data_IF_821367699082
#
_entry.id   IF_821367699082
#
_cell.length_a   1.000
_cell.length_b   1.000
_cell.length_c   1.000
_cell.angle_alpha   90.00
_cell.angle_beta   90.00
_cell.angle_gamma   90.00
#
_symmetry.space_group_name_H-M   'P 1'
#
loop_
_entity.id
_entity.type
_entity.pdbx_description
1 polymer ?
#
# COMPACT_ATOMS: atom_id res chain seq x y z
N UNK A 1 -7.20 -0.37 -35.27
CA UNK A 1 -6.05 0.36 -35.84
C UNK A 1 -5.67 -0.53 -37.38
N UNK A 2 -5.24 0.31 -38.26
CA UNK A 2 -5.63 0.23 -39.64
C UNK A 2 -3.71 -0.87 -40.19
N UNK A 3 -3.13 -0.42 -39.12
CA UNK A 3 -1.86 -1.55 -38.64
C UNK A 3 -1.11 -1.92 -37.68
N UNK A 4 -1.08 -3.04 -37.64
CA UNK A 4 -0.32 -3.69 -35.87
C UNK A 4 1.12 -3.40 -36.22
N UNK A 5 1.61 -2.72 -35.21
CA UNK A 5 2.97 -2.48 -35.40
C UNK A 5 3.58 -3.29 -33.72
N UNK A 6 4.39 -4.05 -33.84
CA UNK A 6 5.42 -4.73 -32.76
C UNK A 6 6.19 -3.23 -32.34
N UNK A 7 5.70 -2.52 -31.08
CA UNK A 7 7.30 -1.71 -30.49
C UNK A 7 8.05 -2.39 -29.52
N UNK A 8 9.59 -1.80 -30.02
CA UNK A 8 10.38 -2.20 -28.89
C UNK A 8 9.61 -1.59 -27.06
N UNK A 9 9.66 -0.27 -27.17
CA UNK A 9 9.49 -0.11 -25.90
C UNK A 9 8.05 0.70 -25.34
N UNK A 10 7.37 0.10 -24.73
CA UNK A 10 5.60 0.28 -24.91
C UNK A 10 5.59 1.57 -24.17
N UNK A 11 4.89 2.37 -24.61
CA UNK A 11 4.61 3.71 -24.09
C UNK A 11 4.08 3.56 -22.95
N UNK A 12 3.79 4.49 -22.11
CA UNK A 12 3.66 4.62 -20.90
C UNK A 12 1.36 4.99 -20.86
N UNK A 13 1.32 5.55 -21.87
CA UNK A 13 -0.13 5.59 -22.42
C UNK A 13 -1.01 3.99 -22.61
N UNK A 14 -0.26 2.95 -22.58
CA UNK A 14 -0.40 2.08 -22.71
C UNK A 14 -1.01 1.06 -21.46
N UNK A 15 0.23 1.30 -20.56
CA UNK A 15 0.08 1.02 -19.06
C UNK A 15 -1.33 1.47 -18.80
N UNK A 16 -1.36 2.74 -18.67
CA UNK A 16 -2.20 3.86 -17.86
C UNK A 16 -3.56 3.58 -18.94
N UNK A 17 -4.00 2.93 -19.89
CA UNK A 17 -5.42 2.32 -19.86
C UNK A 17 -6.28 1.27 -18.87
N UNK A 18 -5.11 1.01 -18.43
CA UNK A 18 -5.95 0.10 -17.49
C UNK A 18 -5.45 0.15 -16.29
N UNK A 19 -4.55 1.07 -16.14
CA UNK A 19 -3.78 1.57 -14.68
C UNK A 19 -4.18 3.14 -14.20
N UNK A 20 -5.43 3.69 -15.17
CA UNK A 20 -5.96 4.95 -15.01
C UNK A 20 -5.83 5.45 -13.79
N UNK A 21 -6.20 4.91 -12.35
CA UNK A 21 -6.11 5.15 -11.16
C UNK A 21 -4.64 6.06 -10.61
N UNK A 22 -3.59 5.70 -11.15
CA UNK A 22 -2.32 6.32 -10.40
C UNK A 22 -1.95 7.57 -11.35
N UNK A 23 -3.11 8.24 -12.14
CA UNK A 23 -2.72 8.79 -13.37
C UNK A 23 -3.38 10.74 -12.12
N UNK A 24 -4.63 10.22 -11.58
CA UNK A 24 -5.27 11.84 -11.15
C UNK A 24 -4.59 11.84 -10.04
N UNK A 25 -3.77 13.01 -9.59
CA UNK A 25 -3.66 14.21 -8.86
C UNK A 25 -4.94 15.30 -8.03
N UNK A 26 -5.28 15.27 -6.86
CA UNK A 26 -5.73 16.00 -6.29
C UNK A 26 -5.35 16.97 -5.70
N UNK A 27 -5.80 18.22 -5.72
CA UNK A 27 -4.99 19.65 -4.78
C UNK A 27 -5.30 19.64 -3.45
N UNK A 28 -4.13 20.17 -2.83
CA UNK A 28 -4.94 20.12 -1.47
C UNK A 28 -6.12 20.97 -1.38
N UNK A 29 -6.79 21.02 -0.63
CA UNK A 29 -8.35 22.40 -0.49
C UNK A 29 -7.54 23.39 0.71
N UNK A 30 -7.30 24.15 0.13
CA UNK A 30 -6.86 25.29 1.37
C UNK A 30 -8.46 25.60 2.12
N UNK A 31 -8.55 25.14 3.13
CA UNK A 31 -9.77 25.50 3.75
C UNK A 31 -9.25 27.09 4.47
N UNK A 32 -9.81 27.91 3.57
CA UNK A 32 -9.94 29.01 4.03
C UNK A 32 -11.16 29.25 4.78
N UNK A 33 -11.16 29.16 6.30
CA UNK A 33 -12.07 29.59 6.96
C UNK A 33 -12.47 30.91 7.00
N UNK A 34 -13.05 31.67 6.33
CA UNK A 34 -13.42 32.88 6.64
C UNK A 34 -14.39 32.83 7.59
N UNK A 35 -14.80 32.78 8.85
CA UNK A 35 -15.38 33.13 9.59
C UNK A 35 -14.75 34.11 10.53
N UNK A 36 -15.59 35.37 10.80
CA UNK A 36 -15.20 36.69 10.82
C UNK A 36 -15.51 36.33 12.45
N UNK A 37 -14.41 36.25 13.22
CA UNK A 37 -14.39 36.69 14.70
C UNK A 37 -13.42 35.52 15.55
N UNK A 38 -11.93 36.30 15.78
CA UNK A 38 -11.29 36.16 16.52
C UNK A 38 -10.21 34.90 16.43
N UNK A 39 -9.06 35.39 15.77
CA UNK A 39 -7.63 34.64 14.91
C UNK A 39 -7.15 33.78 16.18
N UNK A 40 -7.58 32.47 16.03
CA UNK A 40 -6.71 31.33 16.43
C UNK A 40 -6.41 30.89 15.08
N UNK A 41 -4.85 31.15 14.88
CA UNK A 41 -4.90 30.40 13.74
C UNK A 41 -4.31 29.41 14.09
N UNK A 42 -5.61 28.49 13.70
CA UNK A 42 -5.33 26.92 14.20
C UNK A 42 -4.77 26.20 12.55
N UNK A 43 -3.34 26.25 12.05
CA UNK A 43 -3.51 25.49 10.96
C UNK A 43 -3.64 23.80 11.43
N UNK A 44 -4.72 23.70 10.23
CA UNK A 44 -5.02 21.71 10.78
C UNK A 44 -3.85 21.40 10.25
N UNK A 45 -3.00 21.13 11.67
CA UNK A 45 -1.74 20.30 11.20
C UNK A 45 -2.02 19.16 10.64
N UNK A 46 -1.45 19.26 9.63
CA UNK A 46 -2.05 17.49 8.87
C UNK A 46 -1.09 16.61 9.22
N UNK A 47 -1.45 15.96 10.61
CA UNK A 47 -0.97 14.72 10.50
C UNK A 47 -0.71 13.44 9.51
N UNK A 48 -1.05 13.20 8.30
CA UNK A 48 -0.73 13.07 6.79
C UNK A 48 -0.65 12.96 6.01
N UNK A 49 0.21 13.27 5.19
CA UNK A 49 0.24 13.36 3.82
C UNK A 49 -0.95 12.73 2.88
N UNK A 50 -2.12 13.60 2.31
CA UNK A 50 -2.84 13.08 1.65
C UNK A 50 -4.07 12.45 2.28
N UNK A 51 -4.66 13.11 2.67
CA UNK A 51 -5.90 13.11 3.69
C UNK A 51 -6.62 12.46 2.64
N UNK A 52 -7.23 10.89 2.53
CA UNK A 52 -7.89 10.59 1.47
C UNK A 52 -8.10 11.24 0.42
N UNK A 53 -6.89 12.08 -0.25
CA UNK A 53 -6.37 12.22 -2.01
C UNK A 53 -5.53 11.79 -2.33
N UNK A 54 -6.10 11.25 -3.21
CA UNK A 54 -4.53 10.65 -4.78
C UNK A 54 -3.45 11.29 -4.55
N UNK A 55 -2.60 11.11 -4.53
CA UNK A 55 -1.47 11.97 -4.73
C UNK A 55 -0.14 10.74 -5.54
N UNK A 56 0.15 11.51 -6.38
CA UNK A 56 0.70 10.85 -7.50
C UNK A 56 2.25 10.48 -7.40
N UNK A 57 2.65 9.32 -7.09
CA UNK A 57 4.69 9.06 -6.76
C UNK A 57 5.17 9.52 -7.59
N UNK A 58 6.20 10.42 -6.58
CA UNK A 58 7.44 11.20 -6.68
C UNK A 58 7.97 10.17 -8.08
N UNK A 59 8.47 9.16 -8.60
CA UNK A 59 8.57 8.63 -9.44
C UNK A 59 8.35 9.39 -10.68
N UNK A 60 7.23 8.76 -11.16
CA UNK A 60 5.93 9.32 -11.52
C UNK A 60 6.02 10.84 -12.19
N UNK A 61 5.76 11.31 -11.12
CA UNK A 61 6.04 13.06 -11.04
C UNK A 61 7.25 13.45 -11.59
N UNK A 62 8.78 13.23 -11.62
CA UNK A 62 9.58 13.29 -12.30
C UNK A 62 10.23 13.24 -13.60
N UNK A 63 9.09 12.20 -14.41
CA UNK A 63 9.18 11.84 -15.51
C UNK A 63 9.58 10.54 -15.95
N UNK A 64 9.53 9.44 -14.77
CA UNK A 64 9.96 8.18 -14.43
C UNK A 64 8.50 7.64 -15.69
N UNK A 65 8.51 6.22 -16.35
CA UNK A 65 7.62 5.86 -16.83
C UNK A 65 7.26 4.15 -16.40
N UNK A 66 6.29 3.56 -16.64
CA UNK A 66 6.17 2.44 -16.13
C UNK A 66 7.34 1.18 -16.28
N UNK A 67 7.79 1.11 -17.44
CA UNK A 67 8.88 0.29 -18.12
C UNK A 67 10.31 0.83 -17.59
N UNK A 68 10.40 2.19 -17.17
CA UNK A 68 11.76 2.00 -16.41
C UNK A 68 11.97 1.42 -14.83
N UNK A 69 11.00 1.12 -14.43
CA UNK A 69 10.79 0.35 -12.78
C UNK A 69 10.48 -1.43 -13.86
N UNK A 70 9.49 -1.07 -13.99
CA UNK A 70 9.36 -2.41 -15.05
C UNK A 70 10.31 -3.04 -15.89
N UNK A 71 11.04 -4.04 -15.34
CA UNK A 71 11.54 -4.73 -16.35
C UNK A 71 11.03 -5.89 -17.40
N UNK A 72 11.76 -6.44 -18.80
CA UNK A 72 11.04 -6.82 -18.91
C UNK A 72 10.34 -8.34 -18.59
N UNK A 73 11.09 -9.20 -17.42
CA UNK A 73 11.02 -10.24 -16.60
C UNK A 73 9.55 -9.97 -15.83
N UNK A 74 9.59 -8.59 -15.22
CA UNK A 74 8.22 -8.18 -14.70
C UNK A 74 6.88 -8.44 -15.68
N UNK A 75 6.99 -7.69 -16.75
CA UNK A 75 6.05 -7.62 -17.69
C UNK A 75 6.21 -8.72 -18.72
N UNK A 76 6.87 -9.42 -19.13
CA UNK A 76 6.48 -10.52 -20.13
C UNK A 76 6.77 -12.00 -19.32
N UNK A 77 7.27 -11.91 -18.03
CA UNK A 77 7.84 -13.38 -16.88
C UNK A 77 9.05 -13.60 -17.56
N UNK A 78 9.80 -14.56 -16.67
CA UNK A 78 11.21 -15.08 -16.44
C UNK A 78 11.48 -16.20 -16.67
N UNK A 79 10.21 -17.27 -17.14
CA UNK A 79 9.40 -18.44 -17.48
C UNK A 79 9.43 -18.88 -16.34
N UNK A 80 9.03 -18.68 -14.99
CA UNK A 80 8.84 -19.21 -13.75
C UNK A 80 7.34 -18.81 -13.40
N UNK A 81 6.23 -19.74 -12.58
CA UNK A 81 5.30 -19.81 -12.72
C UNK A 81 5.10 -19.15 -10.85
N UNK A 82 4.33 -18.01 -10.61
CA UNK A 82 4.07 -17.57 -9.36
C UNK A 82 2.77 -17.69 -9.06
N UNK A 83 2.51 -18.12 -7.37
CA UNK A 83 1.43 -18.02 -7.39
C UNK A 83 0.46 -16.47 -6.80
N UNK A 84 1.51 -15.59 -6.50
CA UNK A 84 1.10 -14.39 -6.22
C UNK A 84 2.29 -13.17 -6.75
N UNK A 85 1.66 -12.40 -7.72
CA UNK A 85 2.23 -11.33 -8.03
C UNK A 85 3.51 -10.75 -7.58
N UNK A 86 3.47 -10.24 -6.28
CA UNK A 86 4.19 -10.12 -5.32
C UNK A 86 5.49 -10.75 -5.73
N UNK A 87 5.56 -11.93 -5.71
CA UNK A 87 6.81 -13.00 -5.98
C UNK A 87 7.68 -12.24 -7.21
N UNK A 88 6.96 -12.35 -8.70
CA UNK A 88 7.24 -12.10 -9.54
C UNK A 88 8.51 -10.78 -9.69
N UNK A 89 8.03 -10.06 -8.81
CA UNK A 89 8.89 -8.48 -8.95
C UNK A 89 9.71 -8.48 -7.93
N UNK A 90 11.34 -8.11 -8.58
CA UNK A 90 12.50 -7.94 -8.42
C UNK A 90 13.38 -6.83 -7.84
N UNK A 91 12.19 -5.95 -8.74
CA UNK A 91 13.19 -4.21 -8.19
C UNK A 91 12.34 -3.61 -6.96
N UNK A 92 12.92 -3.12 -6.32
CA UNK A 92 12.53 -3.38 -4.87
C UNK A 92 13.11 -1.93 -4.14
N UNK A 93 12.76 -0.93 -3.80
CA UNK A 93 13.44 0.38 -2.84
C UNK A 93 14.56 0.27 -3.06
N UNK A 94 15.48 -0.63 -1.64
CA UNK A 94 16.61 -0.77 -2.08
C UNK A 94 17.37 -1.41 -3.24
N UNK A 95 17.11 -1.44 -4.13
CA UNK A 95 17.35 -1.92 -5.60
C UNK A 95 17.89 -0.45 -6.00
N UNK A 96 17.49 0.26 -5.80
CA UNK A 96 18.09 1.80 -6.31
C UNK A 96 18.27 2.74 -5.47
N UNK A 97 18.12 2.37 -4.55
CA UNK A 97 18.45 3.53 -2.71
C UNK A 97 19.13 2.84 -2.04
N UNK A 98 19.04 1.32 -2.09
CA UNK A 98 20.09 1.00 -0.76
C UNK A 98 19.19 1.37 0.53
N UNK A 99 19.59 0.62 1.58
CA UNK A 99 19.02 0.89 3.00
C UNK A 99 19.53 1.48 3.45
N UNK A 100 19.62 1.26 4.56
CA UNK A 100 20.57 2.22 6.40
C UNK A 100 21.75 1.94 6.29
N UNK A 101 22.17 0.64 6.21
CA UNK A 101 23.44 0.15 6.28
C UNK A 101 24.29 0.07 4.87
N UNK A 102 23.61 -0.33 3.71
CA UNK A 102 24.26 -0.60 2.53
C UNK A 102 23.95 0.03 1.54
N UNK A 103 24.80 0.80 0.77
CA UNK A 103 24.53 0.76 -0.68
C UNK A 103 24.06 0.29 -1.86
N UNK A 104 23.43 0.58 -2.82
CA UNK A 104 22.81 -0.77 -4.17
C UNK A 104 24.10 -1.41 -4.24
N UNK A 105 23.65 -2.48 -4.77
CA UNK A 105 24.80 -3.15 -5.00
C UNK A 105 24.96 -3.25 -7.37
N UNK A 106 26.25 -3.76 -7.09
CA UNK A 106 26.37 -3.06 -8.33
C UNK A 106 27.63 -4.36 -9.06
N UNK A 107 27.30 -4.39 -10.61
CA UNK A 107 28.50 -5.51 -10.74
C UNK A 107 28.68 -4.65 -12.33
N UNK A 108 29.97 -5.13 -12.68
CA UNK A 108 30.30 -4.35 -14.11
C UNK A 108 29.96 -5.74 -15.24
N UNK A 109 29.33 -4.68 -16.58
CA UNK A 109 29.19 -5.28 -17.75
C UNK A 109 30.91 -6.01 -18.32
N UNK A 110 31.12 -7.44 -18.23
CA UNK A 110 32.00 -8.17 -18.58
C UNK A 110 32.04 -8.48 -19.61
N UNK A 111 31.03 -8.90 -20.22
CA UNK A 111 30.22 -10.37 -21.16
C UNK A 111 29.73 -9.28 -22.61
N UNK A 112 30.54 -9.24 -23.73
CA UNK A 112 30.02 -8.32 -24.82
C UNK A 112 28.17 -8.86 -25.27
N UNK A 113 27.98 -10.25 -24.71
CA UNK A 113 26.71 -10.63 -25.16
C UNK A 113 25.68 -10.63 -23.71
N UNK A 114 26.22 -9.86 -22.60
CA UNK A 114 25.40 -9.38 -21.98
C UNK A 114 24.26 -8.34 -21.78
N UNK A 115 23.16 -9.05 -21.56
CA UNK A 115 21.47 -8.86 -22.18
C UNK A 115 21.20 -7.33 -22.07
N UNK A 116 22.22 -6.30 -20.92
CA UNK A 116 21.88 -5.32 -20.64
C UNK A 116 22.45 -4.37 -22.19
N UNK A 117 23.60 -4.85 -22.61
CA UNK A 117 23.99 -4.01 -24.21
C UNK A 117 22.82 -4.14 -24.94
N UNK A 118 22.68 -5.65 -25.01
CA UNK A 118 21.21 -6.34 -25.93
C UNK A 118 19.98 -4.63 -26.53
N UNK A 119 19.44 -4.83 -24.74
CA UNK A 119 18.50 -4.08 -24.59
C UNK A 119 18.68 -2.84 -24.46
N UNK A 120 19.78 -1.76 -24.68
CA UNK A 120 20.01 -0.68 -24.30
C UNK A 120 20.13 0.10 -26.18
N UNK A 121 20.31 -1.12 -26.91
CA UNK A 121 20.37 -0.92 -28.23
C UNK A 121 19.06 -0.04 -28.86
N UNK A 122 17.93 -0.86 -28.16
CA UNK A 122 16.66 0.11 -28.27
C UNK A 122 16.07 1.47 -27.56
N UNK A 123 17.19 1.76 -26.74
CA UNK A 123 17.08 2.76 -25.80
C UNK A 123 16.81 4.20 -26.66
N UNK A 124 16.03 4.98 -26.53
CA UNK A 124 16.66 6.93 -26.56
C UNK A 124 17.51 7.26 -26.25
N UNK A 125 18.88 7.62 -27.14
CA UNK A 125 19.90 8.78 -27.02
C UNK A 125 20.95 8.34 -26.38
N UNK A 126 20.93 6.75 -25.96
CA UNK A 126 22.10 6.04 -24.83
C UNK A 126 22.23 4.39 -24.89
N UNK A 127 23.44 4.12 -24.21
CA UNK A 127 23.54 2.86 -24.70
C UNK A 127 24.65 1.99 -23.85
N UNK A 128 24.43 0.74 -23.19
CA UNK A 128 25.63 0.24 -22.71
C UNK A 128 26.65 -0.37 -23.02
N UNK A 129 27.88 -0.71 -22.25
CA UNK A 129 29.18 -1.21 -22.75
C UNK A 129 29.61 -1.78 -21.89
N UNK A 130 31.02 -2.71 -22.07
CA UNK A 130 31.91 -3.34 -21.62
C UNK A 130 32.45 -2.33 -20.44
N UNK A 131 32.45 -2.94 -19.24
CA UNK A 131 32.71 -2.10 -18.44
C UNK A 131 31.66 -0.81 -17.63
N UNK A 132 30.76 -0.89 -18.02
CA UNK A 132 30.16 0.20 -17.36
C UNK A 132 29.37 -0.94 -15.79
N UNK A 133 28.70 0.01 -15.38
CA UNK A 133 28.68 -0.46 -13.63
C UNK A 133 27.37 -0.44 -13.43
N UNK A 134 26.51 -1.74 -13.55
CA UNK A 134 25.27 -1.49 -13.48
C UNK A 134 24.73 -1.96 -11.97
N UNK A 135 23.27 -1.79 -11.69
CA UNK A 135 22.51 -1.68 -10.71
C UNK A 135 22.10 -3.34 -10.53
N UNK A 136 21.94 -4.22 -9.45
CA UNK A 136 21.52 -5.22 -9.61
C UNK A 136 20.37 -5.16 -9.01
N UNK A 137 18.97 -5.90 -9.12
CA UNK A 137 18.25 -6.50 -8.71
C UNK A 137 17.98 -7.18 -7.50
N UNK A 138 16.88 -7.41 -6.83
CA UNK A 138 17.01 -8.87 -5.69
C UNK A 138 17.10 -9.98 -6.19
N UNK A 139 17.08 -10.38 -7.29
CA UNK A 139 17.88 -11.70 -8.17
C UNK A 139 18.93 -11.46 -8.75
N UNK A 140 20.12 -10.52 -8.75
CA UNK A 140 20.94 -10.18 -8.83
C UNK A 140 21.51 -10.26 -10.43
N UNK A 141 20.69 -9.41 -11.32
CA UNK A 141 20.09 -9.16 -12.59
C UNK A 141 21.02 -7.68 -12.88
N UNK A 142 21.49 -7.97 -13.75
CA UNK A 142 21.56 -5.97 -14.03
C UNK A 142 20.46 -5.39 -14.22
N UNK A 143 20.45 -4.27 -13.95
CA UNK A 143 18.87 -3.37 -14.33
C UNK A 143 19.76 -2.38 -15.55
N UNK A 144 18.96 -2.84 -17.12
CA UNK A 144 19.74 -2.15 -17.55
C UNK A 144 19.89 -0.75 -17.84
N UNK A 145 18.93 -0.03 -16.98
CA UNK A 145 18.74 1.41 -17.58
C UNK A 145 19.34 1.97 -15.76
N UNK A 146 19.38 1.41 -14.79
CA UNK A 146 20.16 1.98 -13.68
C UNK A 146 21.70 1.89 -13.51
N UNK A 147 22.60 2.38 -13.51
CA UNK A 147 24.04 2.54 -13.76
C UNK A 147 24.42 3.21 -12.56
N UNK A 148 26.10 3.19 -13.00
CA UNK A 148 27.25 4.26 -12.22
C UNK A 148 27.46 5.44 -13.22
N UNK A 149 27.19 6.35 -13.42
CA UNK A 149 28.03 7.87 -14.13
C UNK A 149 28.48 8.53 -13.15
N UNK A 150 30.02 9.23 -13.33
CA UNK A 150 30.40 10.11 -12.35
C UNK A 150 30.55 9.95 -11.23
N UNK A 151 30.72 8.83 -10.43
CA UNK A 151 30.64 8.19 -9.15
C UNK A 151 28.72 8.40 -8.17
N UNK A 152 28.13 8.60 -9.29
CA UNK A 152 26.39 8.35 -9.23
C UNK A 152 25.95 7.58 -9.72
N UNK A 153 25.32 6.84 -8.79
CA UNK A 153 23.92 5.47 -9.52
C UNK A 153 22.71 7.06 -10.05
N UNK A 154 22.64 6.55 -11.10
CA UNK A 154 21.51 7.45 -12.32
C UNK A 154 20.56 5.95 -12.62
N UNK A 155 18.96 6.50 -13.22
CA UNK A 155 18.30 5.99 -13.75
C UNK A 155 18.14 6.39 -15.00
N UNK A 156 18.34 5.81 -16.16
CA UNK A 156 18.47 6.64 -17.58
C UNK A 156 17.07 6.04 -18.18
N UNK A 157 15.90 7.14 -18.43
CA UNK A 157 14.53 6.85 -19.15
C UNK A 157 14.74 6.32 -20.78
N UNK A 158 14.21 5.05 -20.25
CA UNK A 158 14.24 4.12 -21.99
C UNK A 158 13.84 4.69 -22.91
N UNK A 159 12.78 5.47 -22.72
CA UNK A 159 12.17 5.76 -24.10
C UNK A 159 12.33 7.61 -23.66
N UNK A 160 12.63 7.97 -22.65
CA UNK A 160 12.69 9.65 -22.92
C UNK A 160 14.44 10.07 -22.68
N UNK A 161 15.36 9.18 -22.26
CA UNK A 161 16.43 9.88 -22.17
C UNK A 161 17.03 10.10 -21.17
N UNK A 162 15.88 10.90 -20.17
CA UNK A 162 16.18 11.67 -19.51
C UNK A 162 17.24 11.12 -18.45
N UNK A 163 18.26 11.57 -17.64
CA UNK A 163 19.12 11.39 -16.57
C UNK A 163 18.31 11.51 -14.94
N UNK A 164 18.31 10.47 -14.30
CA UNK A 164 17.34 10.77 -12.84
C UNK A 164 18.49 10.49 -11.80
N UNK A 165 19.51 10.98 -11.03
CA UNK A 165 20.20 11.02 -10.38
C UNK A 165 19.39 10.50 -9.04
N UNK A 166 20.34 9.39 -8.44
CA UNK A 166 19.01 8.41 -7.39
C UNK A 166 19.53 8.85 -5.70
N UNK A 167 18.53 9.71 -5.47
CA UNK A 167 19.47 9.83 -3.66
C UNK A 167 19.51 8.82 -2.43
N UNK A 168 20.49 8.14 -2.10
CA UNK A 168 20.86 7.44 -1.57
C UNK A 168 20.02 7.02 0.10
N UNK A 169 19.47 6.29 0.71
CA UNK A 169 19.09 5.99 1.70
C UNK A 169 20.39 6.05 2.58
N UNK A 170 21.58 5.76 2.82
CA UNK A 170 22.70 5.91 3.44
C UNK A 170 23.06 7.36 3.75
N UNK A 171 23.06 8.39 2.79
CA UNK A 171 22.88 10.05 2.65
C UNK A 171 22.06 10.26 3.48
N UNK A 172 20.90 9.87 3.80
CA UNK A 172 20.10 10.48 4.69
C UNK A 172 19.59 9.83 6.12
N UNK A 173 20.79 9.36 6.70
CA UNK A 173 20.53 8.83 7.96
C UNK A 173 19.99 8.96 9.02
N UNK A 174 19.98 10.32 9.30
CA UNK A 174 18.93 11.21 10.75
C UNK A 174 17.20 10.14 10.63
N UNK A 175 16.81 9.90 9.94
CA UNK A 175 15.89 10.09 9.39
C UNK A 175 15.19 8.42 8.94
N UNK A 176 16.37 7.44 8.69
CA UNK A 176 16.24 6.30 8.12
C UNK A 176 17.32 5.04 9.39
N UNK A 177 17.47 5.72 10.13
CA UNK A 177 18.69 5.40 11.52
C UNK A 177 18.23 5.09 12.78
N UNK A 178 16.41 4.94 13.18
CA UNK A 178 16.20 4.63 14.39
C UNK A 178 16.03 3.21 14.94
N UNK A 179 16.91 3.18 15.55
CA UNK A 179 16.97 1.71 15.98
C UNK A 179 15.01 0.65 15.87
N UNK A 180 14.65 1.05 17.08
CA UNK A 180 13.00 0.64 16.61
C UNK A 180 12.27 0.47 15.18
N UNK A 181 12.76 1.11 14.70
CA UNK A 181 12.15 1.21 13.23
C UNK A 181 13.02 0.44 12.17
N UNK A 182 14.48 0.01 12.25
CA UNK A 182 15.64 0.22 11.17
C UNK A 182 15.12 -2.00 11.49
N UNK A 183 15.02 -2.30 10.02
CA UNK A 183 14.95 -3.71 9.67
C UNK A 183 13.50 -3.82 9.64
N UNK A 184 12.79 -3.88 10.58
CA UNK A 184 11.46 -3.45 10.48
C UNK A 184 10.34 -2.75 9.78
N UNK A 185 10.58 -2.04 9.09
CA UNK A 185 9.78 -0.75 8.44
C UNK A 185 9.94 -1.55 7.09
N UNK A 186 9.41 -1.70 6.16
CA UNK A 186 9.21 -1.17 4.88
C UNK A 186 9.80 0.48 4.35
N UNK A 187 10.09 0.21 3.48
CA UNK A 187 10.15 1.87 2.69
C UNK A 187 8.44 2.44 2.74
N UNK A 188 8.02 1.46 2.21
CA UNK A 188 6.09 1.93 1.93
C UNK A 188 5.73 2.44 3.35
N UNK A 189 6.04 1.47 4.39
CA UNK A 189 5.35 2.04 5.69
C UNK A 189 5.32 3.98 5.81
N UNK A 190 6.32 4.69 5.97
CA UNK A 190 6.70 5.54 6.13
C UNK A 190 5.75 6.51 4.65
N UNK A 191 6.76 5.99 3.35
CA UNK A 191 6.76 6.78 2.12
C UNK A 191 5.57 6.90 1.69
N UNK A 192 4.36 5.34 1.45
CA UNK A 192 3.08 5.23 1.03
C UNK A 192 2.37 6.39 1.90
N UNK A 193 1.51 7.28 0.91
CA UNK A 193 0.73 8.36 0.89
C UNK A 193 -0.78 8.07 1.31
N UNK A 194 -1.31 6.55 0.45
CA UNK A 194 -2.35 6.48 0.53
C UNK A 194 -2.52 4.67 0.30
N UNK A 195 -3.31 3.97 0.38
CA UNK A 195 -3.79 2.49 -0.45
C UNK A 195 -5.88 2.77 -0.86
N UNK A 196 -6.06 1.88 -1.76
CA UNK A 196 -7.30 2.26 -2.08
C UNK A 196 -7.88 1.87 -1.19
N UNK A 197 -9.30 2.55 -0.83
CA UNK A 197 -9.90 2.31 -0.09
C UNK A 197 -11.55 1.26 -1.11
N UNK A 198 -11.25 0.39 -0.64
CA UNK A 198 -12.37 -0.64 -1.61
C UNK A 198 -13.65 -1.09 -0.76
N UNK A 199 -14.24 0.74 -1.26
CA UNK A 199 -16.11 0.82 -0.52
C UNK A 199 -17.03 -0.30 -1.55
N UNK A 200 -16.80 -1.01 -1.88
CA UNK A 200 -17.28 -1.50 -3.05
C UNK A 200 -17.06 -2.75 -4.62
N UNK A 201 -15.96 -2.99 -3.91
CA UNK A 201 -15.45 -4.23 -4.84
C UNK A 201 -16.25 -5.51 -4.76
N UNK A 202 -17.73 -5.06 -4.61
CA UNK A 202 -18.62 -6.24 -4.98
C UNK A 202 -18.46 -6.70 -6.09
N UNK A 203 -18.10 -7.94 -6.03
CA UNK A 203 -18.29 -8.78 -7.13
C UNK A 203 -19.92 -9.16 -7.30
N UNK A 204 -20.69 -7.84 -8.38
CA UNK A 204 -22.25 -8.33 -8.30
C UNK A 204 -21.83 -9.34 -9.19
N UNK A 205 -22.63 -10.51 -9.44
CA UNK A 205 -22.77 -11.33 -10.21
C UNK A 205 -23.85 -11.37 -11.01
N UNK A 206 -23.95 -10.51 -12.15
CA UNK A 206 -25.69 -9.57 -12.83
C UNK A 206 -25.97 -10.77 -13.63
N UNK A 207 -26.62 -11.89 -13.60
CA UNK A 207 -27.18 -11.92 -14.81
C UNK A 207 -27.26 -11.29 -16.13
N UNK A 208 -26.96 -11.31 -17.06
CA UNK A 208 -26.79 -10.10 -18.35
C UNK A 208 -27.89 -9.07 -18.69
N UNK A 209 -29.04 -9.00 -17.73
CA UNK A 209 -29.98 -8.46 -18.16
C UNK A 209 -30.10 -7.12 -17.22
N UNK A 210 -29.51 -6.51 -16.12
CA UNK A 210 -29.28 -5.16 -16.06
C UNK A 210 -28.70 -4.12 -16.69
N UNK A 211 -29.45 -3.17 -17.35
CA UNK A 211 -28.60 -2.08 -17.72
C UNK A 211 -28.36 -1.57 -17.09
N UNK A 212 -26.86 -1.23 -17.40
CA UNK A 212 -25.78 -0.06 -17.53
C UNK A 212 -25.74 1.39 -17.01
N UNK A 213 -27.40 1.72 -17.09
CA UNK A 213 -27.68 2.86 -16.45
C UNK A 213 -28.31 3.13 -15.58
N UNK A 214 -28.47 2.34 -14.70
CA UNK A 214 -28.92 2.08 -13.58
C UNK A 214 -27.64 2.36 -12.10
N UNK A 215 -26.00 2.20 -12.67
CA UNK A 215 -24.53 2.29 -12.13
C UNK A 215 -23.98 3.77 -12.26
N UNK A 216 -24.71 4.81 -12.00
CA UNK A 216 -24.88 6.09 -11.94
C UNK A 216 -23.19 6.34 -10.93
N UNK A 217 -23.37 5.87 -9.73
CA UNK A 217 -22.51 6.09 -8.76
C UNK A 217 -21.47 5.58 -8.85
N UNK A 218 -21.01 4.88 -9.58
CA UNK A 218 -19.41 4.65 -9.77
C UNK A 218 -18.59 5.31 -10.79
N UNK A 219 -19.24 6.65 -10.55
CA UNK A 219 -18.36 7.82 -11.38
C UNK A 219 -16.86 8.19 -10.40
N UNK A 220 -16.90 7.32 -9.07
CA UNK A 220 -15.64 7.72 -8.73
C UNK A 220 -14.84 6.29 -8.74
N UNK A 221 -13.61 6.39 -9.36
CA UNK A 221 -12.63 5.77 -10.12
C UNK A 221 -11.93 4.47 -8.96
N UNK A 222 -12.19 4.56 -7.24
CA UNK A 222 -11.49 4.17 -6.26
C UNK A 222 -11.71 5.40 -5.15
N UNK A 223 -12.08 5.19 -4.14
CA UNK A 223 -11.47 6.12 -3.03
C UNK A 223 -10.26 5.62 -2.22
N UNK A 224 -9.80 6.26 -1.84
CA UNK A 224 -8.28 6.17 -0.68
C UNK A 224 -8.50 6.46 0.30
N UNK A 225 -7.25 5.91 1.00
CA UNK A 225 -7.13 6.43 2.75
C UNK A 225 -5.80 6.29 3.07
N UNK A 226 -5.62 6.45 3.96
CA UNK A 226 -4.57 6.98 5.23
C UNK A 226 -4.06 5.15 5.04
N UNK A 227 -3.06 4.47 4.90
CA UNK A 227 -2.42 2.99 5.09
C UNK A 227 -2.92 2.42 6.93
N UNK A 228 -3.33 1.51 6.85
CA UNK A 228 -3.53 0.64 7.86
C UNK A 228 -1.81 -0.29 7.95
N UNK A 229 -1.23 -0.65 8.37
CA UNK A 229 0.13 -1.23 8.66
C UNK A 229 -0.10 -2.87 8.88
N UNK A 230 0.55 -3.83 8.32
CA UNK A 230 0.67 -5.18 8.90
C UNK A 230 1.97 -5.73 8.44
N UNK A 231 2.05 -6.92 9.21
CA UNK A 231 3.50 -7.54 8.42
C UNK A 231 3.71 -8.09 7.28
N UNK A 232 4.17 -7.63 6.28
CA UNK A 232 4.26 -8.36 4.79
C UNK A 232 5.03 -9.45 4.53
N UNK A 233 4.40 -10.09 3.41
CA UNK A 233 5.57 -11.55 3.20
C UNK A 233 6.73 -11.40 3.25
N UNK A 234 7.18 -10.45 3.81
CA UNK A 234 9.17 -10.33 3.36
C UNK A 234 9.31 -9.66 5.06
N UNK A 235 8.82 -10.46 6.05
CA UNK A 235 8.98 -9.92 7.20
C UNK A 235 9.28 -8.01 7.59
N UNK A 236 8.53 -7.37 7.22
CA UNK A 236 8.70 -6.02 7.16
C UNK A 236 7.44 -5.50 7.43
N UNK A 237 7.05 -4.67 8.33
CA UNK A 237 5.78 -4.01 8.25
C UNK A 237 5.43 -3.00 7.07
N UNK A 238 4.32 -2.81 6.39
CA UNK A 238 3.87 -2.38 4.49
C UNK A 238 2.10 -2.09 5.08
N UNK A 239 2.09 -0.92 4.15
CA UNK A 239 0.71 -0.81 3.71
C UNK A 239 -0.21 -2.16 4.00
N UNK A 240 -1.42 -2.31 4.46
CA UNK A 240 -2.23 -2.80 4.10
C UNK A 240 -3.59 -2.32 3.48
N UNK A 241 -4.33 -2.82 2.36
CA UNK A 241 -5.64 -2.70 2.43
C UNK A 241 -6.46 -3.73 3.18
N UNK A 242 -7.16 -2.85 3.94
CA UNK A 242 -8.51 -3.30 4.52
C UNK A 242 -9.78 -2.85 4.28
N UNK A 243 -10.29 -3.60 2.92
CA UNK A 243 -11.48 -3.34 2.51
C UNK A 243 -13.04 -3.30 3.35
N UNK A 244 -13.97 -3.07 3.09
CA UNK A 244 -15.24 -3.26 4.41
C UNK A 244 -15.28 -4.62 4.06
N UNK A 245 -16.67 -4.85 5.25
CA UNK A 245 -17.07 -6.36 5.24
C UNK A 245 -17.32 -6.62 3.62
N UNK A 246 -17.52 -7.92 3.11
CA UNK A 246 -18.26 -8.38 2.44
C UNK A 246 -19.80 -9.40 2.61
N UNK A 247 -20.58 -8.41 2.03
CA UNK A 247 -22.30 -9.03 1.60
C UNK A 247 -22.46 -9.75 0.57
N UNK A 248 -22.97 -11.25 0.95
CA UNK A 248 -23.65 -11.92 -0.32
C UNK A 248 -25.44 -11.99 -0.34
N UNK A 249 -25.59 -11.35 -1.55
CA UNK A 249 -27.14 -11.30 -2.31
C UNK A 249 -27.39 -12.21 -3.45
N UNK A 250 -28.23 -13.05 -3.18
CA UNK A 250 -28.24 -14.32 -4.23
C UNK A 250 -29.53 -14.09 -4.57
N UNK A 251 -29.88 -13.75 -6.43
CA UNK A 251 -31.06 -13.72 -6.79
C UNK A 251 -31.22 -14.76 -8.07
N UNK A 252 -32.65 -14.97 -7.99
CA UNK A 252 -32.93 -15.81 -9.38
C UNK A 252 -32.83 -15.08 -10.80
N UNK A 253 -33.15 -15.73 -11.88
CA UNK A 253 -33.00 -15.15 -13.17
C UNK A 253 -34.04 -14.02 -13.38
N UNK A 254 -35.01 -14.04 -12.97
CA UNK A 254 -35.69 -12.87 -12.51
C UNK A 254 -35.40 -11.77 -12.37
N UNK A 255 -34.18 -11.69 -11.13
CA UNK A 255 -33.79 -10.69 -9.65
C UNK A 255 -34.82 -10.65 -8.78
N UNK A 256 -34.79 -11.82 -8.26
CA UNK A 256 -36.02 -11.76 -6.95
C UNK A 256 -34.62 -12.33 -6.06
N UNK A 257 -35.25 -12.16 -4.95
CA UNK A 257 -34.25 -12.71 -4.09
C UNK A 257 -34.57 -14.21 -3.70
N UNK A 258 -33.37 -15.24 -3.82
CA UNK A 258 -33.77 -16.46 -3.51
C UNK A 258 -33.95 -17.00 -1.94
N UNK A 259 -35.26 -17.88 -1.84
CA UNK A 259 -35.65 -18.22 -0.76
C UNK A 259 -34.31 -19.37 -0.29
N UNK A 260 -33.85 -19.22 1.06
CA UNK A 260 -33.66 -20.10 1.79
C UNK A 260 -34.35 -21.43 1.97
N UNK A 261 -33.71 -22.73 1.62
CA UNK A 261 -35.03 -23.33 1.91
C UNK A 261 -34.63 -24.41 3.11
N UNK A 262 -35.16 -25.28 4.14
CA UNK A 262 -35.09 -26.43 4.61
C UNK A 262 -35.15 -27.73 3.96
N UNK A 263 -34.77 -28.78 5.23
CA UNK A 263 -34.66 -30.47 4.32
C UNK A 263 -36.41 -30.57 3.97
N UNK A 264 -37.44 -30.07 4.41
CA UNK A 264 -38.41 -30.34 3.54
C UNK A 264 -38.89 -29.61 2.76
N UNK A 265 -38.13 -28.59 2.42
CA UNK A 265 -38.54 -27.54 1.37
C UNK A 265 -39.31 -26.28 1.61
N UNK A 266 -38.93 -25.82 2.77
CA UNK A 266 -40.18 -25.02 3.65
C UNK A 266 -38.80 -23.84 3.53
N UNK A 267 -39.41 -22.67 2.96
CA UNK A 267 -38.81 -21.16 3.42
C UNK A 267 -38.78 -20.66 4.53
N UNK A 268 -37.68 -20.69 4.98
CA UNK A 268 -37.04 -20.28 6.07
C UNK A 268 -36.72 -18.85 6.21
N UNK A 269 -36.15 -17.95 4.99
CA UNK A 269 -35.95 -17.14 4.57
C UNK A 269 -35.72 -16.76 3.05
N UNK A 270 -34.25 -15.42 2.80
CA UNK A 270 -33.92 -14.78 1.79
C UNK A 270 -32.33 -14.61 1.83
N UNK A 271 -31.64 -15.36 0.70
CA UNK A 271 -30.14 -14.68 1.08
C UNK A 271 -30.09 -13.42 0.22
N UNK A 272 -30.08 -12.67 1.42
CA UNK A 272 -30.11 -11.07 1.96
C UNK A 272 -28.96 -10.94 2.71
N UNK A 273 -28.15 -9.96 2.48
CA UNK A 273 -27.31 -9.23 3.61
C UNK A 273 -26.51 -10.66 4.06
N UNK A 274 -26.23 -11.74 3.39
CA UNK A 274 -25.69 -12.71 4.37
C UNK A 274 -24.41 -12.57 4.27
N UNK A 275 -23.39 -12.75 5.18
CA UNK A 275 -22.67 -12.44 6.21
C UNK A 275 -22.30 -13.52 6.66
N UNK A 276 -20.46 -13.27 5.92
CA UNK A 276 -19.15 -14.41 5.95
C UNK A 276 -18.93 -14.09 7.70
N UNK A 277 -18.65 -15.54 8.50
CA UNK A 277 -18.62 -15.00 9.89
C UNK A 277 -17.05 -15.94 10.29
N UNK A 278 -16.28 -15.36 10.96
CA UNK A 278 -14.48 -15.45 11.50
C UNK A 278 -15.09 -16.26 12.68
N UNK A 279 -14.04 -17.17 13.30
CA UNK A 279 -14.25 -18.37 14.11
C UNK A 279 -14.72 -17.06 15.24
N UNK A 280 -14.65 -16.00 15.30
CA UNK A 280 -15.11 -14.88 16.90
C UNK A 280 -16.63 -14.64 16.59
N UNK A 281 -17.26 -15.73 15.54
CA UNK A 281 -18.56 -15.32 15.19
C UNK A 281 -18.97 -13.83 14.59
N UNK A 282 -18.27 -12.85 14.27
CA UNK A 282 -18.32 -11.77 13.37
C UNK A 282 -18.93 -11.83 11.95
N UNK A 283 -19.98 -10.91 11.46
CA UNK A 283 -19.49 -10.54 10.04
C UNK A 283 -18.61 -10.34 9.54
N UNK A 284 -18.05 -10.63 8.67
CA UNK A 284 -16.03 -11.21 8.51
C UNK A 284 -15.28 -11.38 7.58
N UNK A 285 -16.22 -10.91 6.03
CA UNK A 285 -15.75 -10.95 4.95
C UNK A 285 -14.67 -10.02 4.76
N UNK A 286 -13.77 -9.41 5.94
CA UNK A 286 -13.00 -8.64 6.24
C UNK A 286 -11.55 -9.30 5.84
N UNK A 287 -11.09 -8.52 4.81
CA UNK A 287 -9.35 -9.02 4.43
C UNK A 287 -8.32 -7.82 5.09
N UNK A 288 -7.68 -8.53 4.57
CA UNK A 288 -6.05 -7.72 4.70
C UNK A 288 -5.18 -7.87 3.99
N UNK A 289 -4.79 -7.57 3.03
CA UNK A 289 -3.55 -7.43 2.01
C UNK A 289 -2.39 -6.57 2.15
N UNK A 290 -1.54 -7.11 2.36
CA UNK A 290 -0.10 -5.85 2.01
C UNK A 290 -0.11 -5.78 0.78
N UNK A 291 0.22 -4.38 0.71
CA UNK A 291 0.30 -4.12 -1.14
C UNK A 291 1.38 -3.34 -1.12
N UNK A 292 2.01 -2.31 -2.41
CA UNK A 292 2.34 -1.60 -2.84
C UNK A 292 1.88 -0.41 -3.57
N UNK A 293 0.86 0.00 -3.14
CA UNK A 293 0.38 1.29 -3.34
C UNK A 293 0.44 2.32 -4.91
N UNK A 294 1.83 2.51 -5.09
CA UNK A 294 2.28 3.34 -5.99
C UNK A 294 1.90 4.54 -5.49
N UNK A 295 2.22 4.92 -4.36
CA UNK A 295 1.88 6.37 -3.83
C UNK A 295 2.73 7.10 -3.05
N UNK A 296 4.33 6.85 -3.00
CA UNK A 296 5.31 6.96 -2.44
C UNK A 296 5.59 8.45 -2.67
N UNK A 297 5.32 9.12 -1.78
CA UNK A 297 5.98 10.26 -1.32
C UNK A 297 7.42 10.80 -0.66
N UNK A 298 7.64 12.18 -1.19
CA UNK A 298 8.83 13.05 -0.36
C UNK A 298 8.73 13.46 1.08
N UNK A 299 7.38 13.46 1.15
CA UNK A 299 6.81 13.93 2.83
C UNK A 299 6.09 12.75 3.53
N UNK A 300 6.63 12.23 4.27
CA UNK A 300 6.30 10.77 5.24
C UNK A 300 5.03 11.14 6.26
N UNK A 301 4.46 10.02 7.09
CA UNK A 301 3.90 10.26 8.11
C UNK A 301 4.10 10.88 9.22
N UNK A 302 3.63 11.48 9.76
CA UNK A 302 4.28 11.40 11.33
C UNK A 302 3.92 10.50 12.53
N UNK A 303 5.15 10.42 13.21
CA UNK A 303 4.86 9.08 14.17
C UNK A 303 3.63 8.96 15.18
N UNK A 304 3.09 10.39 15.28
CA UNK A 304 1.40 10.08 16.17
C UNK A 304 0.61 9.18 15.06
N UNK A 305 0.61 9.91 13.66
CA UNK A 305 -0.38 9.22 12.86
C UNK A 305 0.22 6.92 12.61
N UNK A 306 1.23 6.47 13.47
CA UNK A 306 1.54 5.19 13.66
C UNK A 306 1.11 5.10 15.36
N UNK A 307 2.02 5.67 16.10
CA UNK A 307 2.27 5.52 17.45
C UNK A 307 0.87 5.71 18.49
N UNK A 308 -0.16 6.91 17.73
CA UNK A 308 -1.24 6.83 18.61
C UNK A 308 -2.76 6.85 17.61
N UNK A 309 -2.39 5.85 16.51
CA UNK A 309 -3.75 6.16 15.94
C UNK A 309 -4.09 4.44 15.61
N UNK A 310 -5.23 3.66 16.24
CA UNK A 310 -5.60 2.58 16.45
C UNK A 310 -6.34 2.09 14.83
N UNK A 311 -6.34 2.89 14.12
CA UNK A 311 -6.13 2.79 12.66
C UNK A 311 -4.99 1.58 11.87
N UNK A 312 -4.38 2.59 12.31
CA UNK A 312 -2.67 2.74 11.63
C UNK A 312 -2.34 0.78 11.94
N UNK A 313 -2.88 0.54 13.03
CA UNK A 313 -2.55 -1.03 13.46
C UNK A 313 -3.43 -2.01 13.26
N UNK A 314 -4.49 -1.34 12.81
CA UNK A 314 -5.64 -2.01 12.05
C UNK A 314 -6.51 -2.57 13.51
N UNK A 315 -6.75 -1.71 14.65
CA UNK A 315 -7.82 -1.59 15.35
C UNK A 315 -9.14 -1.53 15.06
N UNK A 316 -8.86 -0.54 13.70
CA UNK A 316 -10.45 0.41 13.41
C UNK A 316 -10.40 1.72 14.35
N UNK A 317 -11.29 2.19 13.72
CA UNK A 317 -11.25 3.84 13.97
C UNK A 317 -11.49 4.09 15.41
N UNK A 318 -11.39 5.04 16.40
CA UNK A 318 -11.49 5.19 17.65
C UNK A 318 -10.72 5.22 18.44
N UNK A 319 -11.22 5.58 19.69
CA UNK A 319 -10.45 6.30 20.77
C UNK A 319 -9.65 4.96 21.66
N UNK A 320 -8.12 4.70 21.49
CA UNK A 320 -7.59 3.83 22.67
C UNK A 320 -7.75 4.42 23.87
N UNK A 321 -7.61 3.36 24.88
CA UNK A 321 -8.00 2.88 26.36
C UNK A 321 -7.21 2.16 26.83
N UNK A 322 -5.96 2.23 27.26
CA UNK A 322 -4.88 1.52 27.72
C UNK A 322 -5.19 1.29 29.47
N UNK A 323 -5.41 0.17 30.19
CA UNK A 323 -5.83 -0.30 31.05
C UNK A 323 -4.77 -0.14 31.78
N UNK A 324 -3.92 -0.14 33.68
CA UNK A 324 -3.24 -0.24 34.54
C UNK A 324 -1.70 -1.28 33.84
N UNK A 325 -2.65 -2.42 33.56
CA UNK A 325 -1.50 -3.46 32.53
C UNK A 325 -1.73 -3.64 30.73
N UNK A 326 -0.58 -3.33 30.57
CA UNK A 326 -1.45 -3.28 28.67
C UNK A 326 -1.23 -4.67 28.28
N UNK A 327 -1.83 -5.47 28.76
CA UNK A 327 -2.12 -6.90 28.45
C UNK A 327 -3.29 -7.38 27.27
N UNK A 328 -3.92 -5.86 27.17
CA UNK A 328 -4.95 -6.14 25.82
C UNK A 328 -6.33 -6.83 26.56
N UNK A 329 -6.17 -7.11 27.93
CA UNK A 329 -7.07 -7.52 28.70
C UNK A 329 -8.58 -6.49 28.80
N UNK A 330 -7.88 -5.54 29.76
CA UNK A 330 -8.35 -4.25 30.34
C UNK A 330 -7.60 -3.61 29.14
N UNK A 331 -7.71 -3.31 28.10
CA UNK A 331 -7.03 -2.35 26.94
C UNK A 331 -8.60 -2.56 25.77
N UNK A 332 -9.03 -1.31 25.94
CA UNK A 332 -10.36 -1.09 25.15
C UNK A 332 -10.13 -0.42 23.62
N UNK A 333 -10.88 -0.37 22.65
CA UNK A 333 -10.78 0.53 21.65
C UNK A 333 -12.15 1.00 21.86
N UNK A 334 -12.70 2.12 22.24
CA UNK A 334 -14.27 2.81 22.08
C UNK A 334 -13.87 3.39 20.51
N UNK A 335 -15.48 2.27 20.01
CA UNK A 335 -14.98 2.75 18.02
C UNK A 335 -16.04 4.09 17.73
N UNK A 336 -15.13 4.99 16.80
CA UNK A 336 -15.50 6.07 16.40
C UNK A 336 -17.32 5.36 15.80
N UNK A 337 -17.24 4.40 14.99
CA UNK A 337 -18.51 4.09 14.55
C UNK A 337 -18.82 2.97 14.79
N UNK A 338 -20.28 2.71 15.14
CA UNK A 338 -20.82 1.79 16.12
C UNK A 338 -22.35 0.95 15.33
N UNK A 339 -22.07 1.18 14.60
CA UNK A 339 -23.23 0.34 13.70
C UNK A 339 -23.26 -1.14 13.95
N UNK A 340 -22.48 -1.83 13.63
CA UNK A 340 -22.08 -3.10 13.83
C UNK A 340 -22.32 -3.58 15.25
N UNK A 341 -21.85 -3.15 16.00
CA UNK A 341 -22.00 -3.27 17.78
C UNK A 341 -23.38 -3.07 18.07
N UNK A 342 -23.91 -2.05 17.58
CA UNK A 342 -25.42 -1.77 17.95
C UNK A 342 -26.72 -2.76 17.00
N UNK A 343 -26.17 -2.97 16.13
CA UNK A 343 -27.05 -4.07 15.43
C UNK A 343 -26.74 -5.55 15.91
N UNK A 344 -25.63 -5.77 16.74
CA UNK A 344 -25.36 -7.07 17.71
C UNK A 344 -24.31 -7.95 16.33
N UNK A 345 -23.86 -7.16 15.40
CA UNK A 345 -23.23 -8.13 14.29
C UNK A 345 -21.63 -8.10 14.76
N UNK A 346 -20.78 -7.32 15.83
CA UNK A 346 -19.26 -7.30 16.25
C UNK A 346 -19.92 -6.82 17.43
N UNK A 347 -18.59 -7.33 18.35
CA UNK A 347 -18.11 -6.49 19.76
C UNK A 347 -16.79 -5.17 19.16
N UNK A 348 -16.65 -5.30 18.33
CA UNK A 348 -15.91 -3.97 17.32
C UNK A 348 -16.15 -3.65 16.13
N UNK A 349 -15.25 -2.15 16.21
CA UNK A 349 -15.52 -1.16 15.41
C UNK A 349 -15.52 -2.31 13.69
N UNK A 350 -16.30 -1.65 12.69
CA UNK A 350 -16.64 -2.18 11.62
C UNK A 350 -14.94 -2.66 10.55
N UNK A 351 -14.14 -1.94 10.83
CA UNK A 351 -12.81 -1.57 9.94
C UNK A 351 -11.41 -2.10 11.07
N UNK A 352 -12.25 -3.21 11.80
CA UNK A 352 -11.37 -3.76 12.65
C UNK A 352 -10.71 -4.65 11.94
N UNK A 353 -9.50 -5.25 12.19
CA UNK A 353 -8.93 -6.69 11.47
C UNK A 353 -8.07 -6.96 12.54
N UNK A 354 -7.90 -7.04 13.57
CA UNK A 354 -7.73 -7.38 14.74
C UNK A 354 -8.19 -7.34 15.89
N UNK A 355 -7.91 -7.84 17.46
CA UNK A 355 -8.80 -7.85 18.28
C UNK A 355 -7.01 -6.89 19.41
N UNK A 356 -7.88 -6.02 20.61
CA UNK A 356 -6.56 -5.47 21.36
C UNK A 356 -5.33 -6.86 21.65
N UNK A 357 -5.79 -7.95 21.75
CA UNK A 357 -5.03 -9.23 22.20
C UNK A 357 -4.37 -9.49 20.42
N UNK A 358 -4.14 -8.99 19.83
CA UNK A 358 -3.20 -9.59 18.62
C UNK A 358 -4.37 -10.87 17.73
N UNK A 359 -5.78 -11.06 17.77
CA UNK A 359 -6.65 -12.29 17.11
C UNK A 359 -6.53 -11.28 16.17
N UNK A 360 -6.38 -12.69 15.17
CA UNK A 360 -6.97 -12.07 13.68
C UNK A 360 -8.19 -12.22 13.44
N UNK A 361 -9.23 -11.14 12.93
CA UNK A 361 -9.84 -10.67 12.75
C UNK A 361 -10.47 -11.17 10.71
N UNK A 362 -9.46 -10.87 10.22
CA UNK A 362 -9.19 -10.50 8.68
C UNK A 362 -8.43 -11.30 8.37
N UNK A 363 -9.09 -11.83 7.05
CA UNK A 363 -8.25 -13.33 6.67
C UNK A 363 -7.17 -12.54 5.60
N UNK A 364 -5.60 -13.29 5.61
CA UNK A 364 -4.52 -12.90 5.25
C UNK A 364 -4.40 -13.95 4.28
N UNK A 365 -4.05 -14.16 2.73
CA UNK A 365 -4.11 -14.87 1.97
C UNK A 365 -2.41 -14.84 1.55
N UNK A 366 -1.42 -13.93 1.93
CA UNK A 366 0.01 -14.06 1.21
C UNK A 366 0.74 -14.60 2.68
N UNK A 367 1.76 -15.81 2.19
CA UNK A 367 2.24 -16.61 2.86
C UNK A 367 3.21 -15.31 3.44
N UNK A 368 3.75 -15.81 4.86
CA UNK A 368 4.41 -15.10 5.48
C UNK A 368 3.89 -13.45 6.21
N UNK A 369 3.15 -12.93 5.64
CA UNK A 369 2.02 -11.74 5.75
C UNK A 369 1.24 -12.62 7.39
N UNK A 370 0.97 -11.05 8.14
CA UNK A 370 0.15 -11.57 9.14
C UNK A 370 -0.10 -10.20 9.75
N UNK A 371 -1.39 -9.97 10.10
CA UNK A 371 -1.44 -8.56 11.77
C UNK A 371 -0.55 -8.65 12.40
N UNK A 372 -0.70 -7.64 13.12
CA UNK A 372 0.23 -7.32 14.47
C UNK A 372 -0.18 -8.45 15.69
N UNK A 373 0.77 -9.20 16.12
CA UNK A 373 0.27 -9.39 17.41
C UNK A 373 0.40 -8.20 18.75
N UNK A 374 0.03 -8.90 19.75
CA UNK A 374 -0.26 -8.36 21.22
C UNK A 374 1.19 -7.82 21.83
N UNK A 375 2.27 -7.87 21.49
CA UNK A 375 3.42 -7.68 21.98
C UNK A 375 3.61 -6.82 20.93
N UNK A 376 3.50 -6.69 19.71
CA UNK A 376 4.10 -5.27 18.88
C UNK A 376 3.03 -4.27 18.65
N UNK A 377 1.69 -4.39 19.45
CA UNK A 377 0.99 -3.63 19.41
C UNK A 377 0.75 -2.51 20.53
N UNK A 378 1.25 -3.42 22.13
CA UNK A 378 2.27 -2.72 22.78
C UNK A 378 3.08 -1.62 23.23
N UNK A 379 4.20 -2.62 22.22
CA UNK A 379 5.45 -1.55 21.53
C UNK A 379 4.91 -0.31 20.96
N UNK A 380 3.98 -1.10 19.84
CA UNK A 380 4.01 0.79 18.97
C UNK A 380 2.92 1.96 20.04
N UNK A 381 2.12 1.45 20.19
CA UNK A 381 1.38 2.44 21.38
C UNK A 381 2.41 2.52 22.38
N UNK A 382 2.82 2.15 23.46
CA UNK A 382 3.83 2.53 24.16
C UNK A 382 4.25 3.81 24.29
N UNK A 383 4.87 4.18 22.95
CA UNK A 383 5.87 5.20 22.43
C UNK A 383 5.34 6.11 22.30
N UNK A 384 3.73 6.28 21.63
CA UNK A 384 2.81 6.96 21.63
C UNK A 384 2.82 8.02 22.90
N UNK A 385 3.17 7.63 24.40
CA UNK A 385 2.91 8.45 25.40
C UNK A 385 4.08 9.13 25.13
N UNK A 386 5.28 9.25 24.51
CA UNK A 386 6.17 10.16 24.97
C UNK A 386 6.35 11.22 23.41
N UNK A 387 5.57 10.66 22.91
CA UNK A 387 5.49 11.84 21.30
C UNK A 387 5.64 13.52 21.64
N UNK A 388 4.46 13.56 22.81
CA UNK A 388 4.18 15.01 23.16
C UNK A 388 5.36 15.73 23.25
N UNK A 389 6.06 15.05 24.00
CA UNK A 389 7.28 15.93 24.52
C UNK A 389 8.77 15.52 23.32
N UNK A 390 8.40 14.70 22.29
CA UNK A 390 9.58 14.05 21.69
C UNK A 390 9.06 13.86 20.29
N UNK A 391 9.26 15.16 19.61
CA UNK A 391 8.79 14.91 18.17
C UNK A 391 9.76 14.79 17.16
N UNK A 392 11.13 14.41 17.58
CA UNK A 392 12.35 15.15 16.55
C UNK A 392 12.83 13.77 16.45
N UNK A 393 13.57 13.33 15.00
CA UNK A 393 14.08 12.04 14.71
C UNK A 393 14.86 11.62 15.18
N UNK A 394 16.19 12.58 15.51
CA UNK A 394 17.81 12.83 16.50
C UNK A 394 17.26 12.79 17.81
N UNK A 395 16.05 12.57 18.30
CA UNK A 395 15.78 12.54 20.06
C UNK A 395 16.21 11.30 20.31
N UNK A 396 17.43 11.72 21.60
CA UNK A 396 18.30 10.38 22.12
C UNK A 396 16.95 9.53 22.63
N UNK A 397 15.88 9.70 22.79
CA UNK A 397 15.28 8.68 23.42
C UNK A 397 14.72 7.44 22.59
N UNK A 398 14.81 7.85 21.35
CA UNK A 398 14.75 6.70 20.45
C UNK A 398 15.96 6.08 19.91
N UNK A 399 16.88 6.24 20.52
CA UNK A 399 18.20 5.74 20.56
C UNK A 399 18.21 4.17 21.60
N UNK A 400 17.40 4.12 22.68
CA UNK A 400 17.71 3.29 24.10
C UNK A 400 16.58 2.62 24.52
N UNK A 401 15.31 2.63 23.30
CA UNK A 401 14.25 1.85 23.67
C UNK A 401 13.95 0.55 22.78
#
# INVERSE_FOLDING_TARGET
PKKHRMITLTPNSICLQCHRGFQTFQPDISVGSTYEDGIIKKTSENFFPGFGKIKQDTHFKVGLECIDCHTQFDIMGDGNIYSKQHQAVEVQCETCHGDSDSRPQIAQIVDPLDSVIRLSRSYTGWGNSIGDWMVLSSRKRKLANTKVEENRIVTIGKRTGNVYPIPLTIDASKNHNIPGHKNKLGCTSCHSQWVPDCKGCHSSFIPERVKKSELADIKKPFHVKAPSLMLGPKGKVVPMIAPEGRLLNVFDQQGNFMPVMDENGDTLGIYREWSFTNPHGYSGGRLAYAMNPHSVGKKVRTCASCHMSPSAIGLGEGDIRLGLNSIGEDDKVLPLVRTDIISGRSKLAPRARLTMRGEPLAGVSQTGARLFNQEEINRILKVGNCLPCHEQYDDPIYQDM
#
